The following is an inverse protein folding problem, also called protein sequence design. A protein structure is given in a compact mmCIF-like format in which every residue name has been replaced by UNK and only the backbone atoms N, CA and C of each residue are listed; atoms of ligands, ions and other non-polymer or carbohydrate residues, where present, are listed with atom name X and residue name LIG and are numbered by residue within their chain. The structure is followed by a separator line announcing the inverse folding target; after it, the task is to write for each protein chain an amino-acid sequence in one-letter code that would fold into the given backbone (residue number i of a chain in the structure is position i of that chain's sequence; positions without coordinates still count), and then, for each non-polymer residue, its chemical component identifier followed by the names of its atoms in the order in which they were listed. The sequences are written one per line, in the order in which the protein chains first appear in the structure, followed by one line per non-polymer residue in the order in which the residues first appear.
data_IF_597162716960
#
_entry.id   IF_597162716960
#
_cell.length_a   1.000
_cell.length_b   1.000
_cell.length_c   1.000
_cell.angle_alpha   90.00
_cell.angle_beta   90.00
_cell.angle_gamma   90.00
#
_symmetry.space_group_name_H-M   'P 1'
#
loop_
_entity.id
_entity.type
_entity.pdbx_description
1 polymer ?
#
# COMPACT_ATOMS: atom_id res chain seq x y z
N UNK A 1 4.07 9.68 17.57
CA UNK A 1 3.06 8.19 17.29
C UNK A 1 3.84 7.73 16.13
N UNK A 2 3.62 6.58 16.02
CA UNK A 2 3.56 6.11 14.18
C UNK A 2 2.68 6.35 13.49
N UNK A 3 3.45 6.64 12.28
CA UNK A 3 2.26 7.04 10.83
C UNK A 3 1.49 5.63 10.59
N UNK A 4 0.08 6.07 10.62
CA UNK A 4 -0.88 4.79 10.07
C UNK A 4 -1.23 4.95 8.67
N UNK A 5 -1.76 4.03 7.94
CA UNK A 5 -2.29 4.03 7.27
C UNK A 5 -3.48 5.00 6.67
N UNK A 6 -4.42 4.98 7.46
CA UNK A 6 -5.80 5.98 7.95
C UNK A 6 -4.88 7.38 8.12
N UNK A 7 -4.08 7.58 9.06
CA UNK A 7 -3.65 8.95 9.41
C UNK A 7 -3.13 9.85 7.97
N UNK A 8 -2.49 8.80 7.40
CA UNK A 8 -1.61 9.09 6.05
C UNK A 8 -2.06 9.40 4.63
N UNK A 9 -3.71 8.67 4.37
CA UNK A 9 -4.65 8.94 3.34
C UNK A 9 -5.85 10.23 3.95
N UNK A 10 -5.68 10.23 4.69
CA UNK A 10 -6.59 11.60 5.58
C UNK A 10 -5.35 13.21 4.86
N UNK A 11 -4.61 12.90 5.65
CA UNK A 11 -3.47 14.34 4.96
C UNK A 11 -3.22 14.40 3.71
N UNK A 12 -3.08 13.23 3.23
CA UNK A 12 -2.92 13.25 1.56
C UNK A 12 -4.16 13.45 0.56
N UNK A 13 -5.10 13.85 1.37
CA UNK A 13 -6.65 14.44 1.31
C UNK A 13 -7.47 13.15 0.35
N UNK A 14 -7.21 11.83 0.54
CA UNK A 14 -7.82 10.48 0.19
C UNK A 14 -9.44 10.70 1.37
N UNK A 15 -10.31 10.04 0.92
CA UNK A 15 -11.37 10.16 1.71
C UNK A 15 -11.41 8.69 2.64
N UNK A 16 -12.66 8.32 3.30
CA UNK A 16 -12.07 8.00 5.07
C UNK A 16 -12.37 6.15 4.30
N UNK A 17 -11.51 5.37 5.25
CA UNK A 17 -12.02 3.88 5.06
C UNK A 17 -13.20 3.38 5.02
N UNK A 18 -13.99 2.79 4.21
CA UNK A 18 -15.18 2.18 5.03
C UNK A 18 -15.28 0.85 4.89
N UNK A 19 -14.67 0.09 4.60
CA UNK A 19 -14.31 -0.92 4.58
C UNK A 19 -13.00 -2.17 4.52
N UNK A 20 -12.51 -2.75 5.49
CA UNK A 20 -11.03 -3.63 5.11
C UNK A 20 -11.56 -4.59 5.17
N UNK A 21 -11.12 -5.56 3.94
CA UNK A 21 -10.97 -7.30 4.35
C UNK A 21 -9.22 -7.56 3.52
N UNK A 22 -9.22 -8.72 4.24
CA UNK A 22 -7.65 -9.22 3.60
C UNK A 22 -7.30 -10.04 3.24
N UNK A 23 -6.42 -9.74 2.20
CA UNK A 23 -6.46 -10.83 0.50
C UNK A 23 -5.53 -11.93 1.04
N UNK A 24 -6.22 -13.21 0.59
CA UNK A 24 -5.62 -14.38 0.86
C UNK A 24 -4.62 -14.48 0.24
N UNK A 25 -2.62 -14.24 0.81
CA UNK A 25 -1.72 -13.92 0.34
C UNK A 25 -0.13 -14.15 1.04
N UNK A 26 -0.74 -14.03 2.77
CA UNK A 26 0.17 -13.80 3.48
C UNK A 26 1.24 -14.83 4.52
N UNK A 27 1.69 -15.50 3.45
CA UNK A 27 3.07 -16.15 4.07
C UNK A 27 4.32 -14.99 4.41
N UNK A 28 4.28 -13.37 4.16
CA UNK A 28 5.23 -12.33 4.01
C UNK A 28 4.47 -11.41 4.77
N UNK A 29 3.96 -10.69 4.01
CA UNK A 29 3.41 -9.39 4.81
C UNK A 29 1.69 -9.48 4.66
N UNK A 30 1.18 -8.88 6.09
CA UNK A 30 -0.24 -8.58 5.58
C UNK A 30 -0.73 -7.45 4.57
N UNK A 31 -1.65 -8.39 3.97
CA UNK A 31 -2.68 -7.52 2.60
C UNK A 31 -3.90 -7.47 2.43
N UNK A 32 -4.45 -6.16 2.45
CA UNK A 32 -5.71 -6.36 2.48
C UNK A 32 -6.32 -4.79 1.56
N UNK A 33 -7.43 -5.46 1.06
CA UNK A 33 -8.21 -4.15 -0.12
C UNK A 33 -8.79 -3.32 1.04
N UNK A 34 -8.79 -2.09 0.88
CA UNK A 34 -9.59 -0.75 1.38
C UNK A 34 -10.48 -0.64 0.13
N UNK A 35 -11.67 -0.08 1.02
CA UNK A 35 -12.90 0.34 0.71
C UNK A 35 -12.40 2.12 0.44
N UNK A 36 -12.35 3.36 -0.36
CA UNK A 36 -13.13 4.20 0.15
C UNK A 36 -14.06 4.75 0.41
N UNK A 37 -14.62 5.90 1.18
CA UNK A 37 -16.01 6.56 1.06
C UNK A 37 -16.32 6.47 -0.45
N UNK A 38 -15.64 7.11 -0.82
CA UNK A 38 -16.19 7.49 -2.99
C UNK A 38 -16.62 5.79 -3.44
N UNK A 39 -15.95 5.16 -2.83
CA UNK A 39 -16.13 3.90 -3.53
C UNK A 39 -14.84 3.34 -4.10
N UNK A 40 -13.70 3.89 -4.58
CA UNK A 40 -12.36 3.83 -4.75
C UNK A 40 -12.06 2.41 -3.50
N UNK A 41 -10.76 1.74 -4.20
CA UNK A 41 -10.08 0.55 -3.40
C UNK A 41 -8.86 1.04 -3.69
N UNK A 42 -8.25 0.64 -2.71
CA UNK A 42 -6.73 0.64 -2.75
C UNK A 42 -6.33 -0.95 -2.36
N UNK A 43 -4.97 -1.15 -2.62
CA UNK A 43 -4.36 -2.36 -1.54
C UNK A 43 -3.11 -1.87 -0.86
N UNK A 44 -3.11 -2.36 0.25
CA UNK A 44 -2.55 -1.81 1.35
C UNK A 44 -1.64 -3.20 1.70
N UNK A 45 -0.22 -2.93 1.77
CA UNK A 45 0.60 -4.13 2.28
C UNK A 45 1.15 -3.62 3.88
N UNK A 46 1.65 -4.39 4.67
CA UNK A 46 2.01 -4.07 5.67
C UNK A 46 2.70 -5.00 6.79
N UNK A 47 3.86 -4.89 7.52
CA UNK A 47 4.48 -6.12 8.20
C UNK A 47 5.40 -5.08 8.86
N UNK A 48 5.06 -5.80 10.11
CA UNK A 48 5.63 -4.99 11.77
C UNK A 48 7.22 -5.48 11.50
N UNK A 49 7.34 -6.31 11.32
CA UNK A 49 8.99 -7.01 11.05
C UNK A 49 9.46 -6.68 9.70
N UNK A 50 8.85 -6.17 9.06
CA UNK A 50 9.45 -5.39 7.59
C UNK A 50 11.21 -4.66 7.94
N UNK A 51 12.18 -5.25 7.80
CA UNK A 51 13.14 -4.38 7.34
C UNK A 51 12.53 -2.92 6.73
N UNK A 52 13.66 -1.63 7.24
CA UNK A 52 13.28 -0.34 6.82
C UNK A 52 13.15 -0.15 5.56
N UNK A 53 14.25 -0.81 4.80
CA UNK A 53 14.30 -0.86 3.18
C UNK A 53 13.37 -1.79 2.51
N UNK A 54 12.41 -2.53 3.38
CA UNK A 54 11.57 -3.44 1.92
C UNK A 54 10.79 -2.73 1.21
N UNK A 55 9.75 -1.88 1.52
CA UNK A 55 8.68 -1.58 1.26
C UNK A 55 9.24 -0.18 -0.02
N UNK A 56 10.21 0.07 0.23
CA UNK A 56 10.71 0.81 -0.44
C UNK A 56 11.64 0.55 -1.72
N UNK A 57 12.15 -0.59 -1.20
CA UNK A 57 12.94 -1.50 -2.34
C UNK A 57 11.70 -2.00 -3.30
N UNK A 58 10.73 -2.25 -3.25
CA UNK A 58 9.66 -2.92 -3.46
C UNK A 58 8.87 -1.73 -4.58
N UNK A 59 8.51 -0.19 -4.11
CA UNK A 59 8.32 0.38 -4.85
C UNK A 59 9.31 0.88 -5.77
N UNK A 60 10.82 1.00 -5.55
CA UNK A 60 11.45 0.95 -7.19
C UNK A 60 11.57 -0.01 -7.85
N UNK A 61 11.25 -1.22 -7.36
CA UNK A 61 11.14 -2.52 -8.23
C UNK A 61 9.77 -2.21 -9.46
N UNK A 62 8.44 -1.66 -8.44
CA UNK A 62 7.29 -1.43 -9.33
C UNK A 62 7.73 -0.49 -10.27
N UNK A 63 8.38 0.90 -9.40
CA UNK A 63 8.52 2.05 -10.72
C UNK A 63 9.51 1.17 -11.63
N UNK A 64 10.43 0.51 -11.67
CA UNK A 64 11.26 0.23 -12.41
C UNK A 64 10.25 -0.72 -13.59
N UNK A 65 9.36 -1.55 -13.22
CA UNK A 65 8.65 -2.29 -13.90
C UNK A 65 7.24 -1.71 -14.77
N UNK A 66 7.23 -0.02 -14.60
CA UNK A 66 6.05 0.57 -15.03
C UNK A 66 6.97 1.51 -16.39
N UNK A 67 8.45 1.62 -16.31
CA UNK A 67 8.94 2.53 -17.17
C UNK A 67 8.89 1.07 -18.55
N UNK A 68 8.90 0.25 -18.26
CA UNK A 68 8.95 -0.71 -19.63
C UNK A 68 7.75 -0.79 -20.29
N UNK A 69 6.75 -0.41 -19.57
CA UNK A 69 5.29 -0.81 -20.23
C UNK A 69 4.43 -1.73 -20.66
N UNK A 70 5.16 -2.68 -20.50
CA UNK A 70 4.95 -3.91 -20.68
C UNK A 70 3.65 -4.57 -20.32
N UNK A 71 3.33 -4.22 -19.18
CA UNK A 71 2.11 -4.93 -18.28
C UNK A 71 1.51 -3.41 -17.48
N UNK A 72 0.70 -4.16 -16.96
CA UNK A 72 -0.11 -3.28 -15.67
C UNK A 72 0.69 -3.40 -14.47
N UNK A 73 1.43 -2.13 -14.03
CA UNK A 73 2.06 -1.79 -12.68
C UNK A 73 1.01 -1.40 -11.64
N UNK A 74 1.26 -1.72 -10.43
CA UNK A 74 0.89 -1.15 -9.32
C UNK A 74 0.85 0.37 -9.36
N UNK A 75 0.36 1.78 -9.27
CA UNK A 75 0.78 2.67 -9.25
C UNK A 75 0.79 2.82 -7.10
N UNK A 76 1.90 2.87 -7.02
CA UNK A 76 2.23 3.09 -5.87
C UNK A 76 2.26 4.59 -4.91
N UNK A 77 0.87 4.56 -4.24
CA UNK A 77 0.72 6.27 -3.48
C UNK A 77 1.37 6.49 -2.30
N UNK A 78 1.93 5.35 -1.82
CA UNK A 78 3.28 5.48 -0.62
C UNK A 78 3.96 4.23 -0.21
N UNK A 79 5.12 4.54 0.44
CA UNK A 79 6.08 3.33 1.13
C UNK A 79 6.88 3.82 2.19
N UNK A 80 6.66 3.47 3.19
CA UNK A 80 7.32 3.71 4.07
C UNK A 80 7.43 2.46 5.03
N UNK A 81 8.34 2.60 5.77
CA UNK A 81 8.84 1.03 6.44
C UNK A 81 8.02 0.38 7.53
N UNK A 82 6.82 0.26 7.41
CA UNK A 82 5.60 -0.12 8.11
C UNK A 82 4.45 -0.68 7.07
N UNK A 83 4.59 -0.10 5.72
CA UNK A 83 3.43 -0.40 5.05
C UNK A 83 3.74 0.37 3.42
#
# INVERSE_FOLDING_TARGET
MAETPESWLTQAGYPDITRTEAVTSGCINAACRLTLADGQTLFLKSNPQASTDMFAAEAAGLAALAERKALRIPNVLHANKHF
#
